data_IF_037001004640
#
_entry.id   IF_037001004640
#
_cell.length_a   1.000
_cell.length_b   1.000
_cell.length_c   1.000
_cell.angle_alpha   90.00
_cell.angle_beta   90.00
_cell.angle_gamma   90.00
#
_symmetry.space_group_name_H-M   'P 1'
#
loop_
_entity.id
_entity.type
_entity.pdbx_description
1 polymer ?
#
# COMPACT_ATOMS: atom_id res chain seq x y z
N UNK A 1 2.23 -16.98 2.89
CA UNK A 1 2.46 -17.03 1.85
C UNK A 1 1.63 -16.75 0.83
N UNK A 2 2.25 -16.39 -0.26
CA UNK A 2 2.07 -16.09 -1.78
C UNK A 2 1.21 -17.81 -2.62
N UNK A 3 0.14 -17.32 -2.80
CA UNK A 3 -0.74 -17.92 -3.76
C UNK A 3 0.21 -18.45 -5.04
N UNK A 4 0.60 -19.96 -5.39
CA UNK A 4 0.82 -20.54 -6.51
C UNK A 4 0.70 -19.39 -7.86
N UNK A 5 -0.37 -18.81 -7.96
CA UNK A 5 -0.99 -18.00 -9.39
C UNK A 5 -1.94 -17.04 -8.96
N UNK A 6 -2.30 -15.78 -9.43
CA UNK A 6 -3.02 -14.92 -9.62
C UNK A 6 -4.20 -15.03 -9.12
N UNK A 7 -5.18 -15.92 -9.78
CA UNK A 7 -6.21 -16.51 -9.21
C UNK A 7 -6.43 -16.68 -7.46
N UNK A 8 -5.65 -17.72 -6.83
CA UNK A 8 -5.56 -17.29 -5.63
C UNK A 8 -5.73 -16.56 -4.28
N UNK A 9 -5.42 -15.18 -4.73
CA UNK A 9 -5.58 -14.19 -4.82
C UNK A 9 -6.64 -13.48 -4.89
N UNK A 10 -7.03 -12.98 -6.39
CA UNK A 10 -7.93 -12.63 -6.79
C UNK A 10 -9.19 -13.10 -7.55
N UNK A 11 -9.20 -14.14 -7.34
CA UNK A 11 -10.48 -15.18 -7.46
C UNK A 11 -10.71 -16.03 -6.66
N UNK A 12 -10.85 -15.99 -5.34
CA UNK A 12 -10.91 -16.68 -4.12
C UNK A 12 -11.52 -17.86 -4.57
N UNK A 13 -12.01 -18.80 -4.23
CA UNK A 13 -12.91 -20.20 -4.40
C UNK A 13 -13.64 -19.89 -2.77
N UNK A 14 -14.69 -20.18 -3.37
CA UNK A 14 -16.08 -19.66 -2.38
C UNK A 14 -17.18 -20.90 -2.55
N UNK A 15 -17.81 -21.65 -1.39
CA UNK A 15 -18.90 -22.44 -1.48
C UNK A 15 -20.06 -21.62 -2.12
N UNK A 16 -20.77 -22.78 -3.10
CA UNK A 16 -21.71 -22.15 -4.09
C UNK A 16 -22.82 -23.30 -4.68
N UNK A 17 -23.96 -23.08 -4.80
CA UNK A 17 -24.93 -23.75 -4.96
C UNK A 17 -25.81 -23.24 -6.83
N UNK A 18 -24.68 -22.63 -7.22
CA UNK A 18 -24.86 -22.57 -8.55
C UNK A 18 -24.68 -23.08 -9.47
N UNK A 19 -25.25 -23.47 -10.87
CA UNK A 19 -25.22 -24.60 -11.54
C UNK A 19 -23.71 -24.69 -11.95
N UNK A 20 -23.27 -24.09 -12.21
CA UNK A 20 -21.27 -23.93 -12.90
C UNK A 20 -20.16 -24.48 -11.65
N UNK A 21 -20.98 -24.72 -10.38
CA UNK A 21 -20.03 -24.87 -8.95
C UNK A 21 -19.05 -26.50 -9.20
N UNK A 22 -18.11 -26.61 -9.21
CA UNK A 22 -17.41 -27.41 -8.85
C UNK A 22 -16.78 -28.20 -7.54
N UNK A 23 -16.04 -29.49 -8.06
CA UNK A 23 -15.56 -29.42 -7.01
C UNK A 23 -13.84 -29.39 -6.97
N UNK A 24 -13.63 -28.18 -6.49
CA UNK A 24 -12.30 -27.69 -6.64
C UNK A 24 -11.02 -27.88 -5.94
N UNK A 25 -10.99 -28.76 -4.55
CA UNK A 25 -10.87 -28.90 -4.22
C UNK A 25 -11.09 -30.02 -2.76
N UNK A 26 -10.08 -30.73 -2.16
CA UNK A 26 -10.78 -32.12 -1.47
C UNK A 26 -11.87 -31.87 0.13
N UNK A 27 -12.30 -30.71 0.12
CA UNK A 27 -13.31 -30.64 1.00
C UNK A 27 -14.82 -31.09 0.72
N UNK A 28 -14.99 -31.39 -0.35
CA UNK A 28 -16.30 -32.05 -0.57
C UNK A 28 -17.33 -31.23 -0.64
N UNK A 29 -17.25 -29.59 -0.97
CA UNK A 29 -18.09 -29.08 -1.17
C UNK A 29 -18.05 -28.36 -2.66
N UNK A 30 -19.08 -28.34 -3.21
CA UNK A 30 -19.38 -27.82 -4.74
C UNK A 30 -19.22 -26.08 -4.15
N UNK A 31 -17.87 -25.34 -5.50
CA UNK A 31 -17.33 -24.31 -5.11
C UNK A 31 -17.33 -23.28 -6.75
N UNK A 32 -17.27 -22.17 -6.77
CA UNK A 32 -16.85 -21.44 -8.21
C UNK A 32 -15.76 -20.23 -7.47
N UNK A 33 -15.28 -20.02 -8.47
CA UNK A 33 -14.41 -18.88 -8.14
C UNK A 33 -14.89 -17.32 -7.88
N UNK A 34 -14.18 -17.15 -7.53
CA UNK A 34 -14.80 -15.24 -7.04
C UNK A 34 -14.75 -14.30 -8.11
N UNK A 35 -15.47 -14.21 -8.82
CA UNK A 35 -14.76 -13.06 -9.84
C UNK A 35 -15.56 -11.48 -9.88
N UNK A 36 -15.38 -10.87 -8.60
CA UNK A 36 -15.26 -9.63 -8.18
C UNK A 36 -13.79 -9.19 -8.30
N UNK A 37 -12.72 -9.85 -8.40
CA UNK A 37 -11.13 -9.57 -8.59
C UNK A 37 -10.75 -8.08 -8.03
N UNK A 38 -10.84 -8.22 -6.27
CA UNK A 38 -10.64 -7.43 -5.76
C UNK A 38 -8.91 -6.88 -6.20
N UNK A 39 -8.80 -5.48 -5.92
CA UNK A 39 -7.33 -4.89 -6.34
C UNK A 39 -7.56 -3.46 -5.74
N UNK A 40 -6.53 -2.53 -6.22
CA UNK A 40 -6.05 -1.21 -5.84
C UNK A 40 -7.10 0.15 -6.45
N UNK A 41 -7.62 -0.92 -7.40
CA UNK A 41 -8.87 -0.75 -8.46
C UNK A 41 -10.35 0.59 -7.60
N UNK A 42 -10.36 0.94 -6.67
CA UNK A 42 -11.30 1.43 -6.18
C UNK A 42 -12.11 2.62 -6.47
N UNK A 43 -11.73 2.95 -7.48
CA UNK A 43 -12.53 3.83 -8.27
C UNK A 43 -13.44 3.91 -9.16
N UNK A 44 -13.23 2.88 -10.01
CA UNK A 44 -13.99 2.45 -11.04
C UNK A 44 -15.33 2.01 -10.52
N UNK A 45 -15.56 1.11 -9.13
CA UNK A 45 -16.66 0.84 -8.50
C UNK A 45 -17.60 2.09 -8.35
N UNK A 46 -16.63 2.87 -7.47
CA UNK A 46 -17.22 4.32 -6.96
C UNK A 46 -17.62 5.11 -8.41
N UNK A 47 -17.43 5.29 -9.07
CA UNK A 47 -18.11 6.16 -10.18
C UNK A 47 -18.93 5.20 -11.44
N UNK A 48 -19.12 4.24 -10.69
CA UNK A 48 -20.13 3.05 -11.34
C UNK A 48 -21.17 2.87 -10.39
N UNK A 49 -20.95 3.80 -9.23
CA UNK A 49 -22.01 3.66 -8.15
C UNK A 49 -22.19 1.93 -7.91
N UNK A 50 -21.37 1.00 -7.56
CA UNK A 50 -21.43 -0.15 -7.71
C UNK A 50 -21.94 0.26 -5.92
N UNK A 51 -22.53 -1.17 -5.62
CA UNK A 51 -23.09 -1.46 -4.21
C UNK A 51 -22.00 -1.21 -3.42
N UNK A 52 -22.17 -0.45 -1.78
CA UNK A 52 -21.02 -0.19 -1.24
C UNK A 52 -19.72 -1.49 -0.67
N UNK A 53 -20.95 -3.15 -0.90
CA UNK A 53 -20.09 -3.78 -0.37
C UNK A 53 -18.88 -4.40 -1.37
N UNK A 54 -19.08 -4.04 -2.37
CA UNK A 54 -18.04 -4.34 -3.75
C UNK A 54 -16.96 -3.04 -3.29
N UNK A 55 -17.04 -1.78 -3.12
CA UNK A 55 -16.01 -0.88 -2.14
C UNK A 55 -15.63 -1.45 -1.50
N UNK A 56 -16.37 -1.66 -0.78
CA UNK A 56 -15.55 -2.43 0.88
C UNK A 56 -14.45 -3.78 0.37
N UNK A 57 -15.17 -4.34 0.21
CA UNK A 57 -14.19 -5.83 -0.57
C UNK A 57 -12.81 -5.38 -1.35
N UNK A 58 -12.77 -4.27 -1.91
CA UNK A 58 -11.73 -4.48 -2.73
C UNK A 58 -11.12 -3.03 -1.38
N UNK A 59 -11.02 -2.85 -0.63
CA UNK A 59 -10.66 -2.17 0.66
C UNK A 59 -10.32 -3.00 1.83
N UNK A 60 -10.99 -3.80 2.06
CA UNK A 60 -10.49 -5.15 2.78
C UNK A 60 -9.33 -6.23 2.44
N UNK A 61 -9.62 -5.98 1.02
CA UNK A 61 -8.59 -6.65 0.58
C UNK A 61 -7.24 -6.36 0.35
N UNK A 62 -6.64 -4.41 0.76
CA UNK A 62 -6.07 -3.97 0.73
C UNK A 62 -5.29 -4.49 2.37
N UNK A 63 -5.99 -4.75 3.01
CA UNK A 63 -5.49 -4.52 4.53
C UNK A 63 -4.26 -5.35 4.96
N UNK A 64 -3.07 -4.58 5.23
CA UNK A 64 -2.45 -5.66 6.06
C UNK A 64 -1.27 -6.08 4.83
N UNK A 65 -1.82 -5.47 3.26
CA UNK A 65 -1.12 -5.56 2.70
C UNK A 65 1.17 -4.82 2.26
N UNK A 66 0.59 -3.83 2.94
CA UNK A 66 1.89 -3.11 3.01
C UNK A 66 1.99 -2.89 5.10
N UNK A 67 3.15 -3.04 5.31
CA UNK A 67 3.46 -2.22 6.61
C UNK A 67 4.37 -1.23 6.49
N UNK A 68 4.29 -0.19 7.48
CA UNK A 68 5.35 1.03 7.48
C UNK A 68 5.78 1.40 8.60
N UNK A 69 7.28 1.42 8.93
CA UNK A 69 7.91 1.20 10.02
C UNK A 69 8.46 2.48 10.12
N UNK A 70 8.94 3.15 11.62
CA UNK A 70 9.59 3.86 11.85
C UNK A 70 10.76 2.97 12.26
N UNK A 71 11.98 2.50 11.42
CA UNK A 71 13.03 1.71 11.71
C UNK A 71 13.91 2.25 12.51
N UNK A 72 14.34 3.33 12.49
CA UNK A 72 15.50 4.42 13.13
C UNK A 72 16.00 5.48 12.76
N UNK A 73 16.64 6.03 13.64
CA UNK A 73 17.29 7.82 13.69
C UNK A 73 18.48 7.67 13.25
N UNK A 74 19.09 8.75 12.75
CA UNK A 74 20.44 9.11 12.43
C UNK A 74 20.38 10.72 12.99
N UNK A 75 21.04 11.08 14.08
CA UNK A 75 21.24 12.68 14.55
C UNK A 75 22.27 13.26 13.84
N UNK A 76 21.52 14.56 13.98
CA UNK A 76 22.34 15.35 12.47
C UNK A 76 22.06 15.62 11.36
N UNK A 77 20.47 14.83 10.99
CA UNK A 77 20.49 14.72 9.92
C UNK A 77 20.54 14.30 8.58
N UNK A 78 22.29 13.81 8.68
CA UNK A 78 22.64 13.18 7.50
C UNK A 78 22.34 11.76 6.99
N UNK A 79 21.89 11.67 5.73
CA UNK A 79 22.10 10.26 5.29
C UNK A 79 23.22 9.69 5.44
N UNK A 80 24.49 10.30 5.99
CA UNK A 80 25.77 9.43 6.14
C UNK A 80 25.80 9.63 8.05
N UNK A 81 25.37 9.66 8.36
CA UNK A 81 25.07 10.05 9.83
C UNK A 81 24.77 8.49 10.34
N UNK A 82 25.31 8.04 11.31
CA UNK A 82 25.74 6.59 11.91
C UNK A 82 23.87 6.24 12.32
N UNK A 83 23.25 5.39 11.89
CA UNK A 83 22.22 4.58 12.10
C UNK A 83 22.07 4.16 13.69
N UNK A 84 21.07 4.61 14.47
CA UNK A 84 20.33 4.03 15.49
C UNK A 84 19.09 3.23 14.84
N UNK A 85 19.35 1.86 15.05
CA UNK A 85 17.97 0.80 14.43
C UNK A 85 18.28 -0.41 14.91
N UNK A 86 17.11 -1.18 15.23
CA UNK A 86 15.89 -0.70 15.20
C UNK A 86 15.34 0.44 16.21
N UNK A 87 14.31 0.95 16.59
CA UNK A 87 14.27 1.65 17.18
C UNK A 87 12.97 0.84 18.05
N UNK A 88 12.36 0.29 18.01
CA UNK A 88 11.87 -0.83 18.83
C UNK A 88 11.95 -1.69 19.34
N UNK A 89 12.31 -2.32 20.31
CA UNK A 89 11.01 -1.75 21.27
C UNK A 89 11.45 -0.61 22.21
N UNK A 90 12.67 -0.18 21.84
CA UNK A 90 13.14 1.00 22.98
C UNK A 90 13.33 2.09 22.34
N UNK A 91 12.18 2.96 22.37
CA UNK A 91 12.28 4.29 21.82
C UNK A 91 13.52 5.78 22.07
N UNK A 92 13.95 5.79 21.20
CA UNK A 92 15.24 6.67 21.92
C UNK A 92 15.04 8.20 22.20
N UNK A 93 15.35 8.36 23.23
CA UNK A 93 15.07 10.12 23.60
C UNK A 93 15.89 11.00 23.08
N UNK A 94 15.01 12.03 21.91
CA UNK A 94 15.31 12.81 21.02
C UNK A 94 16.07 13.87 22.25
N UNK A 95 16.93 14.57 21.61
CA UNK A 95 17.68 15.98 22.68
C UNK A 95 16.85 16.89 22.03
N UNK A 96 16.67 18.21 22.55
CA UNK A 96 15.96 19.24 22.50
C UNK A 96 16.89 19.96 21.65
N UNK A 97 16.48 20.89 20.79
CA UNK A 97 17.41 21.46 19.44
C UNK A 97 18.20 21.04 18.56
N UNK A 98 18.17 19.34 18.38
CA UNK A 98 18.95 18.81 17.73
C UNK A 98 18.59 18.53 16.45
N UNK A 99 18.64 18.04 14.98
CA UNK A 99 18.20 17.61 14.10
C UNK A 99 18.23 16.11 13.88
N UNK A 100 17.44 15.90 13.60
CA UNK A 100 16.90 14.23 13.54
C UNK A 100 16.45 13.85 11.99
N UNK A 101 17.20 12.66 11.44
CA UNK A 101 16.75 12.09 10.04
C UNK A 101 16.10 10.97 10.43
N UNK A 102 14.42 10.40 9.89
CA UNK A 102 14.08 9.20 10.45
C UNK A 102 14.29 8.35 9.21
N UNK A 103 14.42 6.98 9.26
CA UNK A 103 14.41 6.16 8.58
C UNK A 103 13.04 5.34 8.91
N UNK A 104 12.45 5.34 7.20
CA UNK A 104 10.93 4.74 7.69
C UNK A 104 11.91 3.56 6.21
N UNK A 105 10.71 2.06 6.81
CA UNK A 105 10.42 1.32 5.94
C UNK A 105 9.36 0.78 5.47
N UNK A 106 9.20 1.20 3.87
CA UNK A 106 7.93 0.59 3.60
C UNK A 106 8.03 -0.49 2.72
N UNK A 107 7.24 -1.57 3.62
CA UNK A 107 7.70 -3.49 3.43
C UNK A 107 6.03 -4.37 3.04
N UNK A 108 5.87 -4.89 1.89
CA UNK A 108 5.28 -5.11 1.19
C UNK A 108 4.59 -6.59 1.83
N UNK A 109 3.92 -7.53 2.71
CA UNK A 109 3.49 -8.68 3.80
C UNK A 109 3.01 -9.93 2.85
N UNK A 110 1.63 -9.10 1.76
CA UNK A 110 0.70 -9.96 1.19
C UNK A 110 1.14 -9.99 -0.18
N UNK A 111 1.75 -9.47 -0.51
CA UNK A 111 1.48 -9.55 -2.33
C UNK A 111 2.71 -10.71 -2.72
N UNK A 112 2.12 -11.11 -3.91
CA UNK A 112 2.82 -12.34 -4.68
C UNK A 112 3.50 -11.46 -5.98
N UNK A 113 3.74 -10.02 -6.19
CA UNK A 113 3.97 -9.52 -6.60
C UNK A 113 4.67 -8.04 -6.62
N UNK A 114 5.36 -7.11 -7.35
CA UNK A 114 5.90 -6.09 -6.63
C UNK A 114 4.38 -5.21 -6.14
N UNK A 115 5.22 -4.54 -5.85
CA UNK A 115 4.25 -2.77 -5.47
C UNK A 115 4.21 -1.92 -6.36
N UNK A 116 3.27 -1.16 -6.88
CA UNK A 116 1.64 -1.91 -7.53
C UNK A 116 1.61 -2.68 -8.65
N UNK A 117 1.39 -3.88 -8.76
CA UNK A 117 0.73 -4.04 -9.98
C UNK A 117 0.19 -3.94 -10.52
N UNK A 118 -0.12 -4.21 -12.27
CA UNK A 118 -1.25 -3.96 -12.93
C UNK A 118 -1.17 -3.09 -13.63
N UNK A 119 -1.86 -1.92 -13.51
CA UNK A 119 -1.90 -0.56 -13.72
C UNK A 119 -1.34 0.36 -12.98
N UNK A 120 -0.04 0.10 -12.76
CA UNK A 120 0.84 0.74 -11.61
C UNK A 120 1.10 1.99 -12.13
N UNK A 121 1.25 2.29 -13.27
CA UNK A 121 1.47 4.12 -13.69
C UNK A 121 0.18 4.91 -13.85
N UNK A 122 -0.63 3.80 -13.91
CA UNK A 122 -2.27 5.46 -13.18
C UNK A 122 -2.68 5.52 -11.95
N UNK A 123 -1.70 4.60 -10.96
CA UNK A 123 -2.24 4.60 -9.21
C UNK A 123 -0.84 5.94 -8.98
N UNK A 124 -1.63 6.78 -7.89
CA UNK A 124 -1.04 7.77 -7.08
C UNK A 124 -0.76 6.90 -5.38
N UNK A 125 0.46 6.30 -5.10
CA UNK A 125 0.54 5.93 -3.56
C UNK A 125 1.77 6.92 -3.32
N UNK A 126 1.16 7.91 -1.82
CA UNK A 126 2.34 8.63 -1.04
C UNK A 126 1.90 8.64 0.64
N UNK A 127 3.30 8.81 0.68
CA UNK A 127 3.56 8.70 2.33
C UNK A 127 2.98 10.13 2.66
N UNK A 128 1.45 10.16 3.57
CA UNK A 128 1.08 11.23 4.42
C UNK A 128 1.93 11.26 5.88
N UNK A 129 2.78 12.23 6.34
CA UNK A 129 3.68 12.07 7.72
C UNK A 129 3.05 13.54 8.76
N UNK A 130 3.10 13.25 9.54
CA UNK A 130 2.10 14.58 10.19
C UNK A 130 3.04 14.21 11.73
N UNK A 131 3.37 15.13 12.35
CA UNK A 131 4.20 15.40 13.67
C UNK A 131 3.17 16.00 14.43
N UNK A 132 2.81 15.62 15.61
CA UNK A 132 2.28 16.13 16.55
C UNK A 132 2.63 16.33 17.75
N UNK A 133 2.12 16.92 18.90
CA UNK A 133 2.61 17.33 20.22
C UNK A 133 1.21 17.24 20.71
N UNK A 134 0.81 17.69 22.42
CA UNK A 134 -0.38 18.14 23.17
C UNK A 134 -0.82 19.09 22.72
N UNK A 135 -0.19 20.10 21.64
CA UNK A 135 -0.97 21.33 21.75
C UNK A 135 -1.34 20.84 20.09
N UNK A 136 -1.04 20.42 19.35
CA UNK A 136 -1.11 20.23 18.04
C UNK A 136 -0.45 19.58 17.38
N UNK A 137 -1.11 20.13 16.03
CA UNK A 137 0.03 19.70 14.40
C UNK A 137 1.39 20.46 14.62
N UNK A 138 2.40 20.14 14.69
CA UNK A 138 3.46 20.48 14.50
C UNK A 138 3.99 20.93 13.08
N UNK A 139 4.14 19.78 12.02
CA UNK A 139 4.03 19.73 10.96
C UNK A 139 3.42 18.44 10.22
N UNK A 140 3.32 18.74 8.65
CA UNK A 140 2.76 17.81 7.62
C UNK A 140 3.75 18.10 6.69
N UNK A 141 3.54 16.37 6.05
CA UNK A 141 3.73 16.58 4.37
C UNK A 141 2.74 15.68 3.89
N UNK A 142 2.77 15.58 2.60
CA UNK A 142 2.04 14.49 2.09
C UNK A 142 0.21 14.94 2.54
N UNK A 143 -0.19 16.11 2.78
CA UNK A 143 -1.83 16.36 2.68
C UNK A 143 -1.87 16.84 1.37
N UNK A 144 -3.33 16.49 0.88
CA UNK A 144 -4.06 16.58 -0.05
C UNK A 144 -5.05 17.58 0.51
N UNK A 145 -4.82 18.78 -0.45
CA UNK A 145 -5.74 19.95 -1.10
C UNK A 145 -6.99 19.67 -1.45
N UNK A 146 -7.71 20.86 -1.43
CA UNK A 146 -9.55 20.77 -1.54
C UNK A 146 -9.82 20.21 -2.85
N UNK A 147 -8.46 20.76 -3.81
CA UNK A 147 -8.64 20.37 -5.39
C UNK A 147 -8.17 18.52 -5.63
N UNK A 148 -7.84 18.11 -4.51
CA UNK A 148 -7.18 16.57 -4.47
C UNK A 148 -5.72 16.80 -5.00
N UNK A 149 -5.01 17.60 -5.02
CA UNK A 149 -3.57 17.58 -5.44
C UNK A 149 -2.53 17.48 -3.84
N UNK A 150 -1.98 16.55 -3.84
CA UNK A 150 -0.92 16.23 -3.44
C UNK A 150 0.06 17.14 -3.09
N UNK A 151 0.89 17.08 -2.02
CA UNK A 151 1.56 17.96 -1.70
C UNK A 151 3.03 17.61 -2.24
N UNK A 152 3.54 17.93 -3.06
CA UNK A 152 4.68 17.56 -4.31
C UNK A 152 5.40 17.05 -3.54
N UNK A 153 6.01 17.80 -2.10
CA UNK A 153 7.53 17.42 -1.71
C UNK A 153 6.92 16.17 -0.47
N UNK A 154 5.78 15.43 -0.84
CA UNK A 154 5.52 14.50 -0.44
C UNK A 154 6.21 13.20 -0.73
N UNK A 155 6.39 12.16 0.01
CA UNK A 155 7.18 10.83 -0.72
C UNK A 155 6.24 10.11 -1.65
N UNK A 156 6.21 10.02 -2.83
CA UNK A 156 5.46 9.13 -3.69
C UNK A 156 6.35 7.78 -4.21
N UNK A 157 5.60 6.63 -3.73
CA UNK A 157 5.73 5.33 -4.73
C UNK A 157 5.71 4.77 -5.87
N UNK A 158 6.62 5.63 -7.05
CA UNK A 158 6.25 5.95 -8.10
C UNK A 158 6.72 4.57 -9.04
N UNK A 159 5.89 4.52 -9.97
CA UNK A 159 6.07 3.43 -10.91
C UNK A 159 6.26 3.92 -12.65
N UNK A 160 7.24 3.54 -12.97
CA UNK A 160 7.51 4.44 -14.12
C UNK A 160 7.60 3.05 -15.31
N UNK A 161 7.00 3.62 -16.66
CA UNK A 161 7.36 2.52 -17.86
C UNK A 161 8.62 3.11 -18.38
N UNK A 162 9.59 2.29 -18.55
CA UNK A 162 10.79 2.69 -19.67
C UNK A 162 10.36 2.25 -21.08
N UNK A 163 11.24 2.99 -21.68
CA UNK A 163 11.57 2.03 -23.19
C UNK A 163 13.10 1.66 -23.16
N UNK A 164 13.53 1.23 -24.59
CA UNK A 164 14.63 0.19 -24.00
C UNK A 164 15.97 0.98 -23.83
N UNK A 165 15.75 2.55 -23.87
CA UNK A 165 16.81 3.26 -23.80
C UNK A 165 16.70 3.93 -22.56
N UNK A 166 15.67 3.65 -21.67
CA UNK A 166 15.66 3.87 -20.42
C UNK A 166 14.65 5.25 -20.25
N UNK A 167 14.09 5.96 -20.98
CA UNK A 167 13.80 7.21 -21.84
C UNK A 167 11.81 6.62 -20.96
N UNK A 168 11.25 7.69 -20.29
CA UNK A 168 9.97 7.32 -19.67
C UNK A 168 8.97 7.52 -21.08
N UNK A 169 8.09 6.31 -20.78
CA UNK A 169 6.90 6.17 -21.76
C UNK A 169 5.67 6.39 -20.99
N UNK A 170 4.95 7.75 -21.25
CA UNK A 170 3.47 7.54 -21.01
C UNK A 170 2.56 6.99 -21.92
N UNK A 171 1.39 6.24 -21.37
CA UNK A 171 0.29 5.48 -22.07
C UNK A 171 -0.75 6.49 -22.48
#
# INVERSE_FOLDING_TARGET
>A
KAQANCNGCHMPTKPSSDFGAQYLDESGSLKIHDHLFPAANTGIPHLRQAPDWVQKSHEDFHKGNVKIELFGLKKGGSVDAPLKAPIRPSIPALEPGETYLFEVVIRTLKLGHLFTQGTADSNQVWMDVEVRDEEGVLGRSGSMDESRRVDPCSHFVNVYMLDKDGNRIDR
#
